data_IF_646446217718
#
_entry.id   IF_646446217718
#
_cell.length_a   1.000
_cell.length_b   1.000
_cell.length_c   1.000
_cell.angle_alpha   90.00
_cell.angle_beta   90.00
_cell.angle_gamma   90.00
#
_symmetry.space_group_name_H-M   'P 1'
#
loop_
_entity.id
_entity.type
_entity.pdbx_description
1 polymer ?
#
# COMPACT_ATOMS: atom_id res chain seq x y z
N UNK A 1 -47.24 -48.42 124.83
CA UNK A 1 -49.13 -47.41 124.67
C UNK A 1 -48.89 -47.18 123.14
N UNK A 2 -49.44 -47.71 122.17
CA UNK A 2 -49.44 -47.78 120.76
C UNK A 2 -50.93 -46.79 121.07
N UNK A 3 -50.59 -45.50 120.43
CA UNK A 3 -51.77 -44.78 120.18
C UNK A 3 -52.14 -45.16 118.82
N UNK A 4 -53.30 -45.67 118.17
CA UNK A 4 -54.15 -45.67 116.90
C UNK A 4 -54.44 -44.79 115.94
N UNK A 5 -53.68 -43.98 115.16
CA UNK A 5 -54.44 -43.00 114.34
C UNK A 5 -55.35 -43.49 114.08
N UNK A 6 -56.31 -42.25 114.14
CA UNK A 6 -57.83 -42.13 113.42
C UNK A 6 -58.03 -42.34 111.88
N UNK A 7 -58.70 -42.97 111.21
CA UNK A 7 -58.78 -43.61 109.83
C UNK A 7 -59.18 -42.35 108.86
N UNK A 8 -59.51 -40.95 110.03
CA UNK A 8 -59.83 -39.86 108.68
C UNK A 8 -59.02 -39.31 108.37
N UNK A 9 -57.42 -38.81 109.30
CA UNK A 9 -56.07 -38.52 108.97
C UNK A 9 -55.41 -39.22 107.71
N UNK A 10 -55.51 -40.51 107.75
CA UNK A 10 -54.92 -41.23 106.40
C UNK A 10 -55.44 -40.93 105.49
N UNK A 11 -57.02 -40.76 105.21
CA UNK A 11 -58.13 -40.17 104.35
C UNK A 11 -57.18 -39.15 103.36
N UNK A 12 -57.33 -37.96 104.41
CA UNK A 12 -56.85 -36.16 104.20
C UNK A 12 -55.59 -36.77 103.26
N UNK A 13 -54.44 -37.41 104.08
CA UNK A 13 -53.27 -37.26 103.42
C UNK A 13 -53.18 -37.86 101.84
N UNK A 14 -54.00 -39.61 101.66
CA UNK A 14 -54.03 -40.02 100.50
C UNK A 14 -54.48 -39.17 99.23
N UNK A 15 -55.84 -38.18 99.78
CA UNK A 15 -56.22 -37.24 98.51
C UNK A 15 -55.32 -36.12 98.37
N UNK A 16 -54.71 -35.53 99.51
CA UNK A 16 -53.64 -34.74 98.99
C UNK A 16 -52.60 -35.29 97.84
N UNK A 17 -52.11 -36.49 98.58
CA UNK A 17 -51.52 -37.07 97.41
C UNK A 17 -51.64 -37.41 96.01
N UNK A 18 -52.86 -37.82 96.13
CA UNK A 18 -53.57 -37.92 94.95
C UNK A 18 -53.76 -36.95 93.69
N UNK A 19 -54.11 -35.62 94.95
CA UNK A 19 -54.06 -34.13 93.85
C UNK A 19 -53.35 -34.01 93.84
N UNK A 20 -52.19 -33.83 94.29
CA UNK A 20 -51.07 -33.40 94.02
C UNK A 20 -50.15 -34.34 92.94
N UNK A 21 -49.91 -35.88 92.99
CA UNK A 21 -49.62 -36.53 92.05
C UNK A 21 -50.82 -36.34 90.66
N UNK A 22 -51.70 -36.20 90.96
CA UNK A 22 -52.88 -36.35 89.76
C UNK A 22 -52.59 -34.80 88.56
N UNK A 23 -52.16 -33.72 89.09
CA UNK A 23 -51.80 -32.63 89.15
C UNK A 23 -50.64 -32.43 88.25
N UNK A 24 -49.78 -33.13 88.73
CA UNK A 24 -48.48 -32.87 87.98
C UNK A 24 -48.47 -34.06 86.92
N UNK A 25 -49.46 -35.21 87.13
CA UNK A 25 -49.54 -36.21 85.66
C UNK A 25 -50.40 -35.45 84.56
N UNK A 26 -51.42 -34.84 84.70
CA UNK A 26 -52.03 -33.85 84.37
C UNK A 26 -51.70 -33.13 83.23
N UNK A 27 -50.85 -32.24 84.26
CA UNK A 27 -49.72 -31.25 83.61
C UNK A 27 -48.61 -31.56 82.77
N UNK A 28 -48.59 -33.10 82.97
CA UNK A 28 -47.05 -33.77 81.82
C UNK A 28 -48.00 -34.21 81.03
N UNK A 29 -49.39 -34.66 80.92
CA UNK A 29 -50.21 -34.82 79.64
C UNK A 29 -50.36 -33.58 79.09
N UNK A 30 -50.77 -32.57 79.38
CA UNK A 30 -50.66 -31.27 78.91
C UNK A 30 -49.99 -30.96 77.90
N UNK A 31 -49.05 -30.83 78.85
CA UNK A 31 -47.43 -30.46 78.28
C UNK A 31 -47.08 -31.69 76.66
N UNK A 32 -47.51 -32.65 76.84
CA UNK A 32 -47.27 -33.56 75.91
C UNK A 32 -48.11 -33.41 74.65
N UNK A 33 -49.28 -32.96 75.15
CA UNK A 33 -50.59 -32.78 73.93
C UNK A 33 -50.06 -31.74 73.47
N UNK A 34 -49.51 -30.54 73.82
CA UNK A 34 -49.32 -28.74 73.24
C UNK A 34 -47.64 -29.62 72.43
N UNK A 35 -47.27 -30.21 73.05
CA UNK A 35 -45.39 -30.78 72.20
C UNK A 35 -45.83 -31.68 71.04
N UNK A 36 -47.38 -32.72 70.88
CA UNK A 36 -47.04 -33.23 70.07
C UNK A 36 -48.22 -31.89 68.92
N UNK A 37 -48.64 -31.13 69.00
CA UNK A 37 -49.67 -30.28 68.54
C UNK A 37 -48.61 -29.21 67.71
N UNK A 38 -47.27 -28.92 68.42
CA UNK A 38 -46.08 -28.13 68.09
C UNK A 38 -45.58 -28.70 66.70
N UNK A 39 -45.40 -30.54 67.10
CA UNK A 39 -44.46 -31.48 66.01
C UNK A 39 -45.59 -31.36 64.69
N UNK A 40 -46.61 -31.25 65.18
CA UNK A 40 -47.53 -31.27 63.73
C UNK A 40 -47.13 -30.23 62.92
N UNK A 41 -46.27 -30.20 62.21
CA UNK A 41 -46.59 -29.30 61.12
C UNK A 41 -46.69 -30.24 59.78
N UNK A 42 -47.82 -29.68 59.94
CA UNK A 42 -48.97 -29.87 58.39
C UNK A 42 -48.41 -28.69 57.53
N UNK A 43 -47.72 -29.78 56.44
CA UNK A 43 -47.71 -29.25 54.84
C UNK A 43 -48.51 -29.44 54.24
N UNK A 44 -49.09 -28.38 54.23
CA UNK A 44 -50.29 -27.61 53.19
C UNK A 44 -50.41 -28.20 52.15
N UNK A 45 -50.93 -28.94 51.40
CA UNK A 45 -51.36 -29.34 50.03
C UNK A 45 -50.68 -28.40 49.10
N UNK A 46 -51.31 -27.03 49.12
CA UNK A 46 -51.31 -25.52 49.13
C UNK A 46 -49.79 -25.14 48.79
N UNK A 47 -48.90 -25.98 49.27
CA UNK A 47 -47.64 -25.25 49.13
C UNK A 47 -46.86 -26.77 48.56
N UNK A 48 -47.13 -27.07 48.53
CA UNK A 48 -46.27 -28.17 47.16
C UNK A 48 -46.88 -28.17 45.85
N UNK A 49 -46.12 -27.31 44.95
CA UNK A 49 -45.97 -27.14 43.48
C UNK A 49 -45.97 -28.97 42.81
N UNK A 50 -46.65 -29.32 42.63
CA UNK A 50 -46.56 -30.39 41.23
C UNK A 50 -46.95 -29.95 40.15
N UNK A 51 -45.33 -30.39 39.52
CA UNK A 51 -45.31 -30.41 38.12
C UNK A 51 -45.04 -31.85 37.59
N UNK A 52 -46.09 -31.99 36.81
CA UNK A 52 -46.17 -33.44 35.88
C UNK A 52 -44.94 -33.55 34.97
N UNK A 53 -43.65 -34.95 34.27
CA UNK A 53 -43.02 -34.75 33.84
C UNK A 53 -43.41 -35.65 32.75
N UNK A 54 -43.54 -33.94 31.56
CA UNK A 54 -43.77 -34.53 30.35
C UNK A 54 -42.91 -34.48 29.65
N UNK A 55 -42.65 -35.58 28.69
CA UNK A 55 -41.75 -36.05 27.12
C UNK A 55 -41.61 -34.87 26.56
N UNK A 56 -41.13 -33.83 26.31
CA UNK A 56 -41.12 -33.14 25.26
C UNK A 56 -40.10 -32.43 24.43
N UNK A 57 -40.17 -32.30 23.34
CA UNK A 57 -38.55 -32.17 22.40
C UNK A 57 -38.48 -30.68 23.05
N UNK A 58 -37.51 -30.15 23.01
CA UNK A 58 -36.73 -29.00 23.35
C UNK A 58 -36.15 -28.49 21.99
N UNK A 59 -37.08 -27.28 21.50
CA UNK A 59 -35.83 -26.60 20.62
C UNK A 59 -35.30 -25.86 20.97
N UNK A 60 -33.71 -26.23 20.91
CA UNK A 60 -32.93 -25.18 21.16
C UNK A 60 -32.65 -24.45 19.91
N UNK A 61 -33.03 -23.34 19.54
CA UNK A 61 -33.10 -21.49 18.90
C UNK A 61 -31.67 -20.98 19.22
N UNK A 62 -30.65 -21.21 17.91
CA UNK A 62 -29.29 -20.36 18.27
C UNK A 62 -29.24 -18.77 17.57
N UNK A 63 -29.89 -17.90 18.12
CA UNK A 63 -29.90 -16.68 17.67
C UNK A 63 -28.04 -16.12 16.99
N UNK A 64 -28.01 -16.06 15.72
CA UNK A 64 -26.64 -15.81 15.43
C UNK A 64 -26.66 -14.18 14.18
N UNK A 65 -26.60 -13.22 14.53
CA UNK A 65 -26.24 -11.83 13.88
C UNK A 65 -25.28 -12.07 12.75
N UNK A 66 -25.26 -12.09 11.69
CA UNK A 66 -24.35 -12.17 10.29
C UNK A 66 -24.42 -10.46 9.58
N UNK A 67 -23.62 -10.07 9.36
CA UNK A 67 -23.17 -9.17 8.50
C UNK A 67 -22.92 -10.08 6.91
N UNK A 68 -23.35 -10.61 5.85
CA UNK A 68 -23.25 -10.61 4.82
C UNK A 68 -22.17 -9.53 4.12
N UNK A 69 -20.81 -9.80 3.63
CA UNK A 69 -19.92 -9.21 3.27
C UNK A 69 -19.73 -9.61 1.17
N UNK A 70 -19.52 -9.38 0.73
CA UNK A 70 -19.37 -9.51 -0.81
C UNK A 70 -17.90 -10.12 -1.39
N UNK A 71 -17.73 -11.52 -1.51
CA UNK A 71 -16.62 -11.77 -1.60
C UNK A 71 -15.55 -11.15 -2.34
N UNK A 72 -15.83 -10.34 -2.96
CA UNK A 72 -15.30 -9.35 -4.06
C UNK A 72 -15.38 -7.62 -4.14
N UNK A 73 -14.67 -7.22 -2.93
CA UNK A 73 -15.03 -5.66 -2.82
C UNK A 73 -13.56 -5.05 -3.90
N UNK A 74 -13.79 -4.38 -4.51
CA UNK A 74 -12.92 -3.16 -5.19
C UNK A 74 -13.43 -1.72 -4.93
N UNK A 75 -12.51 -1.52 -4.18
CA UNK A 75 -12.18 -0.05 -4.15
C UNK A 75 -11.66 1.16 -4.91
N UNK A 76 -12.67 2.12 -5.68
CA UNK A 76 -11.52 2.97 -6.33
C UNK A 76 -11.86 4.29 -5.75
N UNK A 77 -10.46 4.42 -5.73
CA UNK A 77 -9.54 5.67 -5.48
C UNK A 77 -9.10 6.51 -6.16
N UNK A 78 -9.41 8.17 -5.61
CA UNK A 78 -8.85 9.14 -6.74
C UNK A 78 -7.49 8.99 -7.17
N UNK A 79 -6.75 9.19 -8.42
CA UNK A 79 -5.71 9.39 -8.56
C UNK A 79 -4.87 10.55 -8.40
N UNK A 80 -5.73 11.57 -8.34
CA UNK A 80 -5.47 13.25 -8.09
C UNK A 80 -6.46 13.91 -7.13
N UNK A 81 -5.35 14.81 -6.49
CA UNK A 81 -6.58 16.12 -5.67
C UNK A 81 -7.17 16.92 -7.11
N UNK A 82 -8.52 16.73 -6.79
CA UNK A 82 -9.69 17.41 -7.52
C UNK A 82 -11.24 17.76 -7.30
N UNK A 83 -11.62 18.47 -7.72
CA UNK A 83 -13.04 18.58 -7.40
C UNK A 83 -14.11 17.50 -8.36
N UNK A 84 -14.94 17.09 -7.43
CA UNK A 84 -16.20 16.03 -8.24
C UNK A 84 -16.80 17.55 -9.08
N UNK A 85 -17.08 16.99 -10.22
CA UNK A 85 -17.76 18.19 -11.22
C UNK A 85 -19.56 17.18 -11.78
N UNK A 86 -18.78 16.00 -11.40
CA UNK A 86 -20.27 15.24 -12.05
C UNK A 86 -20.43 13.74 -11.45
N UNK A 87 -21.19 13.27 -11.24
CA UNK A 87 -21.30 12.19 -10.85
C UNK A 87 -22.92 10.80 -11.72
N UNK A 88 -22.03 10.31 -12.77
CA UNK A 88 -22.47 9.83 -13.76
C UNK A 88 -24.04 8.50 -13.22
N UNK A 89 -23.38 8.27 -11.89
CA UNK A 89 -24.11 6.63 -11.20
C UNK A 89 -23.87 6.88 -10.03
N UNK A 90 -24.89 6.05 -8.77
CA UNK A 90 -24.87 6.25 -8.02
C UNK A 90 -24.88 4.86 -6.91
N UNK A 91 -24.89 4.74 -5.76
CA UNK A 91 -25.12 3.08 -5.14
C UNK A 91 -25.81 2.66 -5.45
N UNK A 92 -25.72 0.99 -5.74
CA UNK A 92 -27.02 0.40 -6.18
C UNK A 92 -27.24 0.46 -8.24
N UNK A 93 -26.27 1.06 -8.84
CA UNK A 93 -26.20 1.25 -10.11
C UNK A 93 -25.33 0.26 -10.23
N UNK A 94 -25.86 -0.76 -11.50
CA UNK A 94 -25.03 -1.70 -12.83
C UNK A 94 -24.59 -1.28 -13.35
N UNK A 95 -22.79 -1.85 -13.52
CA UNK A 95 -21.70 -0.75 -14.51
C UNK A 95 -21.00 -1.93 -15.44
N UNK A 96 -21.16 -1.47 -15.95
CA UNK A 96 -20.48 -2.14 -17.39
C UNK A 96 -18.97 -1.92 -17.25
N UNK A 97 -18.18 -2.64 -18.35
CA UNK A 97 -16.49 -2.08 -18.53
C UNK A 97 -17.19 -1.00 -19.54
N UNK A 98 -16.16 0.18 -19.31
CA UNK A 98 -15.51 1.50 -19.96
C UNK A 98 -16.97 2.65 -19.34
N UNK A 99 -17.73 1.49 -18.30
CA UNK A 99 -19.42 3.07 -18.54
C UNK A 99 -18.65 4.03 -16.95
N UNK A 100 -18.37 5.20 -18.25
CA UNK A 100 -18.16 6.26 -16.63
C UNK A 100 -18.66 6.48 -15.26
N UNK A 101 -18.25 6.44 -14.03
CA UNK A 101 -18.41 6.31 -12.82
C UNK A 101 -18.99 7.98 -12.63
N UNK A 102 -17.69 8.52 -12.29
CA UNK A 102 -17.70 9.95 -12.09
C UNK A 102 -16.97 11.20 -12.99
N UNK A 103 -16.88 12.05 -13.29
CA UNK A 103 -16.22 13.36 -13.42
C UNK A 103 -15.40 14.09 -12.79
N UNK A 104 -14.37 13.84 -12.60
CA UNK A 104 -12.90 14.69 -12.11
C UNK A 104 -12.62 16.02 -13.17
N UNK A 105 -12.46 17.18 -12.10
CA UNK A 105 -11.97 18.21 -12.70
C UNK A 105 -10.52 18.37 -12.87
N UNK A 106 -10.08 18.16 -14.62
CA UNK A 106 -8.74 17.76 -14.96
C UNK A 106 -8.13 18.78 -15.54
N UNK A 107 -9.08 19.93 -15.34
CA UNK A 107 -8.18 21.02 -16.22
C UNK A 107 -6.98 21.51 -15.54
N UNK A 108 -6.79 21.69 -13.95
CA UNK A 108 -5.26 21.53 -13.68
C UNK A 108 -4.23 20.86 -13.92
N UNK A 109 -4.43 19.46 -14.35
CA UNK A 109 -3.83 18.01 -14.32
C UNK A 109 -3.83 17.68 -15.84
N UNK A 110 -4.27 18.55 -16.13
CA UNK A 110 -4.59 18.60 -18.04
C UNK A 110 -3.56 19.69 -18.80
N UNK A 111 -3.17 20.43 -17.83
CA UNK A 111 -2.35 21.92 -18.53
C UNK A 111 -0.53 21.19 -17.70
N UNK A 112 -0.94 21.41 -16.70
CA UNK A 112 0.60 20.85 -16.13
C UNK A 112 1.44 19.30 -17.05
N UNK A 113 0.29 18.59 -17.89
CA UNK A 113 0.57 17.48 -18.72
C UNK A 113 0.88 17.91 -19.96
N UNK A 114 0.32 19.48 -20.21
CA UNK A 114 0.79 19.64 -21.45
C UNK A 114 2.28 20.90 -21.18
N UNK A 115 2.32 21.26 -20.03
CA UNK A 115 3.60 21.80 -19.83
C UNK A 115 4.93 20.72 -19.67
N UNK A 116 4.21 19.30 -19.66
CA UNK A 116 5.64 18.68 -19.72
C UNK A 116 5.76 17.84 -20.87
N UNK A 117 4.64 18.03 -21.76
CA UNK A 117 4.81 17.81 -23.51
C UNK A 117 5.43 18.59 -23.96
N UNK A 118 5.65 19.83 -23.45
CA UNK A 118 6.38 20.93 -24.24
C UNK A 118 8.16 20.74 -23.31
N UNK A 119 7.90 20.74 -22.26
CA UNK A 119 9.31 20.58 -21.72
C UNK A 119 9.98 18.57 -22.59
N UNK A 120 9.44 18.25 -23.33
CA UNK A 120 9.55 16.94 -23.81
C UNK A 120 10.29 17.13 -24.57
N UNK A 121 9.72 17.99 -25.49
CA UNK A 121 9.93 18.52 -26.96
C UNK A 121 11.19 19.18 -26.76
N UNK A 122 11.41 20.63 -26.21
CA UNK A 122 12.50 21.16 -25.85
C UNK A 122 13.55 20.32 -25.35
N UNK A 123 13.66 19.32 -24.63
CA UNK A 123 14.92 18.33 -23.98
C UNK A 123 15.11 17.27 -25.31
N UNK A 124 14.29 17.09 -26.28
CA UNK A 124 14.73 16.20 -27.03
C UNK A 124 15.42 17.16 -28.19
N UNK A 125 15.13 18.43 -28.71
CA UNK A 125 16.17 19.20 -29.14
C UNK A 125 16.72 19.31 -28.46
N UNK A 126 17.08 19.75 -27.43
CA UNK A 126 18.75 19.92 -26.29
C UNK A 126 19.80 18.25 -26.86
N UNK A 127 18.94 17.09 -26.68
CA UNK A 127 19.61 16.07 -27.42
C UNK A 127 20.10 16.15 -28.93
N UNK A 128 19.53 16.62 -29.74
CA UNK A 128 19.68 16.90 -31.20
C UNK A 128 20.82 18.09 -31.32
N UNK A 129 20.84 18.84 -30.57
CA UNK A 129 21.62 20.07 -31.15
C UNK A 129 23.16 19.43 -29.95
N UNK A 130 23.17 18.64 -29.05
CA UNK A 130 24.44 18.12 -28.51
C UNK A 130 24.57 17.05 -29.47
N UNK A 131 24.03 16.09 -30.23
CA UNK A 131 24.34 15.63 -31.61
C UNK A 131 24.87 15.83 -32.31
N UNK A 132 24.94 17.10 -32.80
CA UNK A 132 25.20 18.27 -34.28
C UNK A 132 26.70 18.81 -33.65
N UNK A 133 26.26 19.46 -32.34
CA UNK A 133 27.51 20.09 -32.12
C UNK A 133 28.70 18.93 -31.63
N UNK A 134 28.40 17.95 -31.04
CA UNK A 134 29.31 16.69 -30.86
C UNK A 134 30.35 16.16 -32.38
N UNK A 135 29.05 16.01 -33.50
CA UNK A 135 29.52 15.49 -34.43
C UNK A 135 30.28 16.59 -35.40
N UNK A 136 30.32 18.06 -35.24
CA UNK A 136 30.43 18.97 -35.81
C UNK A 136 32.27 18.86 -34.75
N UNK A 137 31.98 18.86 -33.69
CA UNK A 137 33.73 19.22 -32.90
C UNK A 137 35.00 17.78 -33.50
N UNK A 138 33.94 16.38 -33.65
CA UNK A 138 35.06 15.33 -33.89
C UNK A 138 34.93 15.51 -35.58
N UNK A 139 34.29 16.17 -36.21
CA UNK A 139 34.39 16.26 -37.83
C UNK A 139 35.73 16.93 -38.10
N UNK A 140 35.76 18.57 -37.22
CA UNK A 140 36.71 19.71 -37.00
C UNK A 140 38.35 19.01 -36.67
N UNK A 141 38.04 17.91 -35.67
CA UNK A 141 39.50 17.55 -35.14
C UNK A 141 39.69 15.93 -36.08
N UNK A 142 39.16 15.44 -36.61
CA UNK A 142 39.28 14.44 -37.70
C UNK A 142 40.04 15.72 -38.91
N UNK A 143 39.72 16.41 -39.62
CA UNK A 143 40.27 17.43 -40.58
C UNK A 143 41.73 17.90 -40.08
N UNK A 144 41.63 18.42 -38.76
CA UNK A 144 42.61 18.69 -37.97
C UNK A 144 44.22 17.75 -38.29
N UNK A 145 43.67 16.07 -38.16
CA UNK A 145 44.21 15.13 -38.50
C UNK A 145 44.64 15.18 -39.87
N UNK A 146 43.89 15.02 -40.37
CA UNK A 146 44.37 14.79 -42.20
C UNK A 146 45.13 16.00 -41.97
N UNK A 147 45.24 17.61 -41.77
CA UNK A 147 46.14 18.51 -42.42
C UNK A 147 47.59 17.70 -41.91
N UNK A 148 47.26 17.31 -40.80
CA UNK A 148 48.49 16.65 -39.93
C UNK A 148 49.58 15.82 -40.74
N UNK A 149 48.46 15.10 -40.88
CA UNK A 149 48.95 13.63 -42.12
C UNK A 149 49.74 14.19 -43.32
N UNK A 150 48.79 15.23 -44.08
CA UNK A 150 49.60 16.26 -45.15
C UNK A 150 51.19 16.47 -44.63
N UNK A 151 51.13 17.21 -43.82
CA UNK A 151 52.26 17.99 -43.16
C UNK A 151 53.45 16.89 -42.56
N UNK A 152 52.95 15.57 -42.45
CA UNK A 152 54.17 14.89 -41.71
C UNK A 152 54.49 14.02 -43.77
N UNK A 153 53.72 13.55 -44.37
CA UNK A 153 53.96 13.48 -45.43
C UNK A 153 55.09 14.72 -46.33
N UNK A 154 54.89 15.32 -46.37
CA UNK A 154 56.11 16.56 -46.75
C UNK A 154 57.09 16.47 -45.64
N UNK A 155 57.49 16.55 -44.82
CA UNK A 155 58.27 16.28 -43.87
C UNK A 155 58.82 14.47 -44.14
N UNK A 156 58.21 13.72 -44.26
CA UNK A 156 58.87 12.64 -45.18
C UNK A 156 59.06 12.90 -46.40
N UNK A 157 58.88 13.51 -46.88
CA UNK A 157 59.42 14.06 -48.54
C UNK A 157 61.43 14.41 -48.16
N UNK A 158 61.08 15.42 -47.59
CA UNK A 158 61.74 16.47 -47.43
C UNK A 158 63.31 15.70 -46.45
N UNK A 159 63.06 14.85 -45.68
CA UNK A 159 63.93 14.08 -45.23
C UNK A 159 64.27 12.92 -46.14
N UNK A 160 63.91 12.03 -47.03
CA UNK A 160 64.34 11.53 -47.86
C UNK A 160 65.10 12.12 -49.24
N UNK A 161 65.11 13.72 -49.17
CA UNK A 161 65.48 14.27 -50.13
C UNK A 161 66.64 14.71 -49.72
N UNK A 162 66.79 14.88 -48.31
CA UNK A 162 68.05 15.77 -47.36
C UNK A 162 68.96 14.02 -47.67
N UNK A 163 68.46 13.01 -47.36
CA UNK A 163 68.97 11.87 -47.40
C UNK A 163 70.02 11.36 -48.50
N UNK A 164 69.03 11.82 -49.87
CA UNK A 164 69.52 11.56 -51.27
C UNK A 164 70.38 12.20 -51.32
N UNK A 165 70.65 13.59 -50.94
CA UNK A 165 71.54 14.58 -51.16
C UNK A 165 72.95 14.25 -50.58
N UNK A 166 72.91 14.19 -49.16
CA UNK A 166 73.97 13.93 -48.21
C UNK A 166 74.40 11.99 -48.85
N UNK A 167 73.84 11.35 -49.82
CA UNK A 167 74.56 9.83 -50.18
C UNK A 167 75.21 10.07 -51.60
N UNK A 168 74.69 11.41 -52.17
CA UNK A 168 75.79 11.81 -53.27
C UNK A 168 77.04 12.76 -53.42
N UNK A 169 76.79 13.40 -51.53
CA UNK A 169 77.86 14.37 -51.29
C UNK A 169 77.39 15.81 -51.53
N UNK A 170 76.36 16.09 -51.80
CA UNK A 170 75.82 17.48 -52.07
C UNK A 170 74.84 18.12 -50.63
N UNK A 171 74.95 17.48 -49.54
CA UNK A 171 74.29 17.79 -48.55
C UNK A 171 74.92 17.71 -47.07
N UNK A 172 74.51 18.07 -46.12
CA UNK A 172 75.41 17.51 -45.06
C UNK A 172 74.71 16.83 -43.86
N UNK A 173 75.45 15.92 -42.98
CA UNK A 173 74.23 15.05 -41.85
C UNK A 173 74.11 15.66 -41.50
N UNK A 174 74.22 17.52 -41.16
CA UNK A 174 73.48 17.76 -39.48
C UNK A 174 72.13 18.18 -40.62
N UNK A 175 72.00 18.30 -41.76
CA UNK A 175 70.53 18.45 -42.28
C UNK A 175 69.31 17.05 -42.45
N UNK A 176 70.03 16.29 -42.94
CA UNK A 176 69.28 14.85 -42.27
C UNK A 176 69.20 14.72 -40.93
N UNK A 177 69.68 15.16 -39.68
CA UNK A 177 69.33 15.03 -38.54
C UNK A 177 68.54 15.79 -38.15
N UNK A 178 68.66 17.24 -39.04
CA UNK A 178 67.76 18.14 -38.28
C UNK A 178 65.91 17.51 -39.54
N UNK A 179 66.13 17.17 -40.46
CA UNK A 179 64.78 16.77 -41.42
C UNK A 179 64.70 15.65 -40.23
N UNK A 180 65.08 14.37 -39.64
CA UNK A 180 64.72 13.63 -39.18
C UNK A 180 64.12 14.11 -37.68
N UNK A 181 64.40 14.35 -37.39
CA UNK A 181 63.97 15.75 -35.52
C UNK A 181 62.82 16.20 -36.06
N UNK A 182 62.78 17.02 -37.16
CA UNK A 182 61.53 17.37 -37.66
C UNK A 182 60.26 16.33 -38.02
N UNK A 183 60.69 15.41 -38.40
CA UNK A 183 59.53 14.00 -38.53
C UNK A 183 59.18 13.85 -37.52
N UNK A 184 60.67 12.90 -37.31
CA UNK A 184 59.93 12.21 -35.97
C UNK A 184 59.44 13.17 -34.85
N UNK A 185 59.17 14.46 -34.77
CA UNK A 185 58.36 15.54 -34.18
C UNK A 185 57.34 15.51 -34.72
N UNK A 186 57.01 15.34 -35.53
CA UNK A 186 55.69 15.42 -36.47
C UNK A 186 54.76 14.13 -36.36
N UNK A 187 55.60 12.86 -36.35
CA UNK A 187 55.09 11.89 -36.48
C UNK A 187 54.28 11.57 -34.85
N UNK A 188 54.72 12.14 -33.32
CA UNK A 188 54.60 12.12 -32.07
C UNK A 188 53.35 13.37 -32.29
N UNK A 189 53.58 14.33 -32.81
CA UNK A 189 52.94 15.53 -32.91
C UNK A 189 51.15 14.69 -33.43
N UNK A 190 51.22 14.21 -34.81
CA UNK A 190 50.23 13.55 -35.17
C UNK A 190 49.54 12.55 -34.45
N UNK A 191 50.29 11.59 -33.95
CA UNK A 191 49.88 10.35 -32.59
C UNK A 191 49.45 11.13 -31.44
N UNK A 192 49.67 12.31 -30.55
CA UNK A 192 48.68 13.01 -29.65
C UNK A 192 47.70 13.33 -30.53
N UNK A 193 47.51 14.09 -31.77
CA UNK A 193 46.35 14.33 -31.81
C UNK A 193 45.26 13.22 -32.07
N UNK A 194 46.03 12.03 -32.89
CA UNK A 194 45.01 10.89 -32.64
C UNK A 194 44.36 10.48 -31.66
N UNK A 195 45.82 10.32 -30.28
CA UNK A 195 44.71 9.86 -29.08
C UNK A 195 43.77 10.87 -28.53
N UNK A 196 43.87 12.77 -28.98
CA UNK A 196 43.10 13.24 -28.36
C UNK A 196 41.68 13.11 -28.47
N UNK A 197 41.35 12.84 -30.09
CA UNK A 197 40.78 12.46 -30.86
C UNK A 197 39.84 11.47 -30.27
N UNK A 198 40.18 9.98 -30.32
CA UNK A 198 39.71 8.79 -29.65
C UNK A 198 39.08 8.94 -27.97
N UNK A 199 40.12 9.84 -27.28
CA UNK A 199 39.88 10.64 -26.03
C UNK A 199 38.69 11.07 -25.80
N UNK A 200 38.40 12.29 -27.13
CA UNK A 200 37.29 12.79 -26.91
C UNK A 200 36.15 12.46 -27.40
N UNK A 201 35.91 11.53 -28.51
CA UNK A 201 34.66 10.81 -28.98
C UNK A 201 34.49 9.76 -27.88
N UNK A 202 35.48 9.44 -26.82
CA UNK A 202 34.63 8.31 -26.08
C UNK A 202 34.10 9.13 -24.71
N UNK A 203 34.28 10.61 -24.33
CA UNK A 203 34.23 11.54 -23.88
C UNK A 203 32.31 12.10 -24.00
N UNK A 204 32.76 12.36 -25.30
CA UNK A 204 31.18 12.85 -26.21
C UNK A 204 30.34 12.03 -26.30
N UNK A 205 30.52 9.95 -26.57
CA UNK A 205 29.90 9.18 -26.63
C UNK A 205 29.15 8.92 -25.03
N UNK A 206 30.09 9.54 -24.19
CA UNK A 206 29.34 9.23 -22.70
C UNK A 206 28.56 10.52 -22.28
N UNK A 207 28.46 11.46 -22.79
CA UNK A 207 27.98 12.57 -22.21
C UNK A 207 27.04 12.27 -22.73
N UNK A 208 26.34 12.03 -24.85
CA UNK A 208 25.58 11.98 -24.96
C UNK A 208 24.58 10.37 -24.36
N UNK A 209 25.00 9.74 -23.65
CA UNK A 209 24.40 8.53 -23.43
C UNK A 209 23.84 9.03 -21.92
N UNK A 210 24.43 9.82 -21.60
CA UNK A 210 24.13 10.21 -19.91
C UNK A 210 22.79 11.31 -20.43
N UNK A 211 22.96 11.93 -21.18
CA UNK A 211 21.64 12.70 -21.79
C UNK A 211 20.44 11.85 -22.63
N UNK A 212 20.53 11.09 -22.81
CA UNK A 212 19.78 9.94 -23.38
C UNK A 212 19.47 9.43 -22.25
N UNK A 213 19.55 9.12 -21.33
CA UNK A 213 19.27 8.19 -20.07
C UNK A 213 18.21 9.60 -19.51
N UNK A 214 18.99 10.74 -19.43
CA UNK A 214 17.76 11.71 -18.92
C UNK A 214 16.64 12.06 -19.64
N UNK A 215 16.59 12.12 -20.66
CA UNK A 215 15.57 12.28 -21.68
C UNK A 215 14.33 10.92 -21.58
N UNK A 216 15.44 9.94 -21.43
CA UNK A 216 14.30 8.45 -21.02
C UNK A 216 13.58 8.62 -19.76
N UNK A 217 14.52 8.98 -18.66
CA UNK A 217 14.36 9.16 -17.42
C UNK A 217 12.32 9.71 -17.18
N UNK A 218 12.75 11.13 -17.90
CA UNK A 218 11.51 11.64 -17.76
C UNK A 218 10.52 11.95 -18.77
N UNK A 219 11.16 11.08 -20.30
CA UNK A 219 9.74 10.26 -20.70
C UNK A 219 8.85 9.65 -19.90
N UNK A 220 9.48 8.76 -19.41
CA UNK A 220 8.85 7.80 -18.54
C UNK A 220 7.76 8.09 -17.43
N UNK A 221 8.27 9.64 -16.96
CA UNK A 221 7.63 10.74 -16.02
C UNK A 221 6.39 10.83 -16.46
N UNK A 222 6.53 11.55 -17.94
CA UNK A 222 5.42 12.01 -19.03
C UNK A 222 4.76 11.01 -18.90
N UNK A 223 4.80 9.53 -19.17
CA UNK A 223 3.84 8.44 -19.62
C UNK A 223 3.44 8.18 -18.15
N UNK A 224 3.38 8.30 -17.17
CA UNK A 224 3.01 8.24 -15.70
C UNK A 224 2.06 9.28 -15.83
N UNK A 225 3.07 10.37 -15.99
CA UNK A 225 1.61 11.85 -15.93
C UNK A 225 0.49 11.36 -16.67
N UNK A 226 0.76 10.92 -17.93
CA UNK A 226 -0.26 10.50 -18.90
C UNK A 226 -1.52 9.53 -18.19
N UNK A 227 -0.57 8.10 -17.78
CA UNK A 227 -1.71 7.40 -17.32
C UNK A 227 -2.54 8.06 -16.17
N UNK A 228 -1.99 8.36 -15.75
CA UNK A 228 -3.06 9.60 -13.94
C UNK A 228 -3.53 10.08 -14.64
N UNK A 229 -3.14 10.88 -15.63
CA UNK A 229 -4.84 11.48 -16.31
C UNK A 229 -6.12 10.58 -16.79
N UNK A 230 -5.40 9.54 -17.41
CA UNK A 230 -6.34 8.59 -17.93
C UNK A 230 -7.15 7.90 -16.91
N UNK A 231 -6.55 7.60 -15.95
CA UNK A 231 -6.57 7.05 -14.81
C UNK A 231 -7.59 8.13 -13.70
N UNK A 232 -7.69 9.46 -13.91
CA UNK A 232 -8.30 9.90 -13.75
C UNK A 232 -10.04 10.39 -14.40
N UNK A 233 -10.02 9.97 -15.68
CA UNK A 233 -11.65 9.03 -15.91
C UNK A 233 -11.97 8.40 -15.44
N UNK A 234 -12.93 8.24 -14.14
CA UNK A 234 -12.96 7.53 -13.51
C UNK A 234 -14.41 6.68 -14.14
N UNK A 235 -13.58 5.23 -14.50
CA UNK A 235 -15.00 4.61 -15.12
C UNK A 235 -14.43 2.90 -14.88
N UNK A 236 -15.49 2.10 -15.05
CA UNK A 236 -15.46 0.80 -14.83
C UNK A 236 -13.98 0.39 -15.57
N UNK A 237 -13.83 -0.54 -14.98
CA UNK A 237 -12.79 -1.74 -15.48
C UNK A 237 -13.35 -3.07 -16.02
N UNK A 238 -14.47 -3.22 -15.31
CA UNK A 238 -15.38 -4.33 -15.92
C UNK A 238 -16.62 -4.56 -14.93
N UNK A 239 -17.69 -5.67 -15.39
CA UNK A 239 -18.88 -5.35 -14.83
C UNK A 239 -19.22 -5.66 -13.54
N UNK A 240 -19.72 -4.61 -12.89
CA UNK A 240 -19.75 -4.46 -11.53
C UNK A 240 -21.24 -3.83 -10.82
N UNK A 241 -21.43 -3.95 -9.74
CA UNK A 241 -22.35 -3.15 -9.84
C UNK A 241 -21.64 -2.37 -8.12
N UNK A 242 -22.23 -1.30 -8.26
CA UNK A 242 -22.02 -0.13 -7.20
C UNK A 242 -22.48 -0.25 -6.10
N UNK A 243 -21.61 -0.09 -5.10
CA UNK A 243 -22.16 0.26 -3.74
C UNK A 243 -22.19 1.22 -2.54
N UNK A 244 -20.98 2.40 -3.01
CA UNK A 244 -21.18 3.24 -2.29
C UNK A 244 -20.64 4.18 -3.67
N UNK A 245 -20.63 5.25 -4.16
CA UNK A 245 -20.60 6.60 -4.93
C UNK A 245 -20.29 7.92 -4.07
N UNK A 246 -19.16 8.56 -4.31
CA UNK A 246 -19.35 10.04 -3.83
C UNK A 246 -20.09 11.12 -4.90
N UNK A 247 -21.21 11.18 -4.61
CA UNK A 247 -22.09 11.84 -5.69
C UNK A 247 -22.12 13.24 -5.02
N UNK A 248 -21.51 13.83 -4.52
CA UNK A 248 -21.48 15.12 -3.68
C UNK A 248 -20.81 16.74 -4.65
N UNK A 249 -21.44 16.70 -5.68
CA UNK A 249 -20.91 17.75 -6.93
C UNK A 249 -20.51 19.02 -5.96
N UNK A 250 -19.28 19.37 -6.33
CA UNK A 250 -17.95 20.33 -6.00
C UNK A 250 -17.32 19.62 -4.70
N UNK A 251 -17.59 18.77 -3.97
CA UNK A 251 -16.72 17.93 -3.11
C UNK A 251 -15.28 18.09 -3.82
N UNK A 252 -14.24 18.20 -2.62
CA UNK A 252 -12.80 18.06 -2.76
C UNK A 252 -12.52 16.38 -2.53
N UNK A 253 -12.01 16.14 -3.32
CA UNK A 253 -11.77 14.76 -3.08
C UNK A 253 -9.76 14.76 -3.14
N UNK A 254 -9.05 14.17 -2.50
CA UNK A 254 -7.52 14.03 -2.25
C UNK A 254 -6.83 12.68 -3.22
N UNK A 255 -6.09 12.92 -3.30
CA UNK A 255 -5.32 11.39 -4.36
C UNK A 255 -4.66 10.12 -3.32
N UNK A 256 -5.59 9.25 -3.42
CA UNK A 256 -5.69 7.77 -2.31
C UNK A 256 -7.03 8.29 -2.33
N UNK A 257 -8.09 9.17 -1.97
CA UNK A 257 -9.09 9.11 -1.32
C UNK A 257 -10.02 7.91 -2.40
N UNK A 258 -11.05 7.36 -0.96
CA UNK A 258 -11.74 6.42 -1.69
C UNK A 258 -12.87 7.19 -2.62
N UNK A 259 -13.31 6.99 -3.85
CA UNK A 259 -14.51 7.58 -4.21
C UNK A 259 -15.81 6.61 -4.53
N UNK A 260 -15.63 5.36 -5.12
CA UNK A 260 -16.26 4.74 -5.12
C UNK A 260 -15.83 3.38 -4.88
N UNK A 261 -17.19 2.68 -4.49
CA UNK A 261 -16.82 0.87 -3.88
C UNK A 261 -17.58 0.07 -4.99
N UNK A 262 -17.36 -0.92 -5.78
CA UNK A 262 -18.32 -1.87 -6.19
C UNK A 262 -17.53 -3.43 -5.80
N UNK A 263 -18.79 -3.99 -5.94
CA UNK A 263 -18.83 -5.27 -5.96
C UNK A 263 -18.95 -6.16 -7.48
N UNK A 264 -17.64 -6.88 -7.20
CA UNK A 264 -18.26 -8.00 -9.05
C UNK A 264 -18.99 -8.79 -7.87
N UNK A 265 -19.96 -9.17 -9.76
CA UNK A 265 -20.75 -10.99 -9.17
C UNK A 265 -19.59 -11.75 -9.02
N UNK A 266 -20.52 -12.59 -7.94
CA UNK A 266 -19.59 -14.10 -7.61
C UNK A 266 -20.13 -14.77 -8.82
N UNK A 267 -19.21 -15.22 -9.83
CA UNK A 267 -19.75 -16.40 -10.42
C UNK A 267 -19.47 -17.58 -9.45
N UNK A 268 -21.14 -18.09 -9.62
CA UNK A 268 -21.15 -19.49 -8.86
C UNK A 268 -21.29 -20.26 -10.44
#
# INVERSE_FOLDING_TARGET
>A
MDREIPKEVRKKERNQKIMKYGGIGAGIIVCMAVLISLMQSSVKRRDIVLSTVDKGTIEVSVSASGKVVPAFEEIINSPINSRIIEAYRKGGDSVDVGTPILKLDLQSTETAYKKLLDEEQMRRYQLEQLKITNETSLSNMAMNIKVSVMELNRKEVELRNERYLDSIGSGTTDKVRQAELAYNKGKLELEQLRQQYENEKKVKAADLKVKELEFNIFSKGLAEMKRTLDDAQIRSPRKAILTFVENQVGAQVSQGQQIAIKIGRAHV
#
